data_IF_342863498835
#
_entry.id   IF_342863498835
#
_cell.length_a   1.000
_cell.length_b   1.000
_cell.length_c   1.000
_cell.angle_alpha   90.00
_cell.angle_beta   90.00
_cell.angle_gamma   90.00
#
_symmetry.space_group_name_H-M   'P 1'
#
loop_
_entity.id
_entity.type
_entity.pdbx_description
1 polymer ?
#
# COMPACT_ATOMS: atom_id res chain seq x y z
N UNK A 1 23.90 -6.90 10.77
CA UNK A 1 23.23 -5.66 10.25
C UNK A 1 22.81 -4.84 11.20
N UNK A 2 23.59 -3.18 10.75
CA UNK A 2 23.55 -2.77 12.19
C UNK A 2 22.64 -1.80 11.73
N UNK A 3 21.64 -1.73 10.75
CA UNK A 3 21.01 -0.53 9.97
C UNK A 3 19.13 -1.29 10.30
N UNK A 4 18.56 -0.14 11.68
CA UNK A 4 17.76 -0.88 12.13
C UNK A 4 16.44 0.67 11.32
N UNK A 5 15.22 0.73 11.60
CA UNK A 5 14.22 1.68 10.89
C UNK A 5 13.50 1.75 11.97
N UNK A 6 13.16 3.10 11.68
CA UNK A 6 11.98 3.48 12.90
C UNK A 6 10.32 3.14 11.78
N UNK A 7 10.45 3.46 10.69
CA UNK A 7 9.63 2.78 10.09
C UNK A 7 9.42 2.32 8.96
N UNK A 8 8.68 0.72 8.75
CA UNK A 8 8.78 0.04 7.55
C UNK A 8 7.33 -0.25 7.13
N UNK A 9 7.24 -0.18 5.92
CA UNK A 9 6.41 -0.13 5.17
C UNK A 9 6.25 -1.49 4.24
N UNK A 10 5.17 -2.20 4.04
CA UNK A 10 5.24 -3.24 3.51
C UNK A 10 4.03 -3.36 2.43
N UNK A 11 4.10 -3.24 1.00
CA UNK A 11 3.57 -3.38 0.14
C UNK A 11 3.51 -4.37 -0.66
N UNK A 12 3.87 -5.83 -0.13
CA UNK A 12 4.11 -7.08 -0.88
C UNK A 12 4.30 -8.06 -0.51
N UNK A 13 3.63 -8.24 1.54
CA UNK A 13 3.21 -9.24 1.90
C UNK A 13 4.27 -10.41 1.88
N UNK A 14 4.17 -11.40 2.79
CA UNK A 14 4.82 -12.50 2.78
C UNK A 14 6.12 -12.23 3.53
N UNK A 15 7.15 -12.93 2.93
CA UNK A 15 8.29 -12.55 3.26
C UNK A 15 9.00 -11.41 3.27
N UNK A 16 8.58 -10.20 2.46
CA UNK A 16 8.70 -8.55 3.11
C UNK A 16 8.00 -8.40 4.29
N UNK A 17 7.07 -8.53 4.68
CA UNK A 17 6.50 -8.58 6.15
C UNK A 17 6.98 -8.84 6.97
N UNK A 18 7.66 -9.71 6.99
CA UNK A 18 8.67 -10.58 8.01
C UNK A 18 9.86 -9.69 8.40
N UNK A 19 10.54 -9.60 7.24
CA UNK A 19 11.99 -8.74 6.73
C UNK A 19 11.27 -7.11 7.32
N UNK A 20 10.09 -6.85 6.71
CA UNK A 20 9.57 -5.19 7.77
C UNK A 20 10.13 -5.49 9.15
N UNK A 21 9.14 -6.26 10.05
CA UNK A 21 9.55 -6.74 11.58
C UNK A 21 10.80 -6.83 11.65
N UNK A 22 11.39 -7.91 11.24
CA UNK A 22 12.81 -8.19 11.51
C UNK A 22 13.97 -6.63 11.43
N UNK A 23 13.39 -5.52 10.57
CA UNK A 23 14.37 -4.67 10.18
C UNK A 23 13.99 -3.75 10.99
N UNK A 24 12.65 -3.22 11.92
CA UNK A 24 11.96 -2.23 12.74
C UNK A 24 13.09 -1.89 13.99
N UNK A 25 13.05 -1.02 14.43
CA UNK A 25 13.85 -0.79 15.73
C UNK A 25 12.33 -1.05 16.78
N UNK A 26 13.18 -0.77 17.66
CA UNK A 26 12.35 -0.57 19.56
C UNK A 26 11.41 0.03 19.41
N UNK A 27 10.49 0.25 19.73
CA UNK A 27 8.81 1.67 19.64
C UNK A 27 9.31 1.82 18.20
N UNK A 28 9.29 0.88 16.98
CA UNK A 28 8.93 1.26 15.55
C UNK A 28 7.98 0.59 15.25
N UNK A 29 7.19 0.98 14.01
CA UNK A 29 5.87 0.77 13.92
C UNK A 29 6.00 0.53 11.79
N UNK A 30 5.19 -0.67 12.21
CA UNK A 30 5.18 -0.98 10.60
C UNK A 30 3.63 -0.78 9.97
N UNK A 31 4.00 -0.45 8.98
CA UNK A 31 2.73 -0.37 7.87
C UNK A 31 2.47 -1.28 6.91
N UNK A 32 1.04 -2.00 6.74
CA UNK A 32 0.88 -2.85 5.60
C UNK A 32 -0.33 -2.57 4.97
N UNK A 33 -0.60 -2.46 3.37
CA UNK A 33 -1.73 -1.93 2.92
C UNK A 33 -2.00 -4.19 2.20
N UNK A 34 -0.99 -5.46 2.61
CA UNK A 34 -1.52 -6.66 2.22
C UNK A 34 -1.98 -7.61 3.46
N UNK A 35 -3.27 -8.03 2.80
CA UNK A 35 -3.39 -9.00 4.06
C UNK A 35 -2.55 -10.68 4.19
N UNK A 36 -2.84 -11.13 5.40
CA UNK A 36 -2.51 -11.94 5.25
C UNK A 36 -3.27 -13.08 5.47
N UNK A 37 -3.37 -14.84 4.90
CA UNK A 37 -4.29 -15.43 5.63
C UNK A 37 -3.73 -15.79 7.29
N UNK A 38 -4.44 -16.86 8.07
CA UNK A 38 -4.86 -16.70 9.12
C UNK A 38 -2.99 -17.73 9.36
N UNK A 39 -2.83 -18.44 8.65
CA UNK A 39 -1.95 -19.54 8.68
C UNK A 39 -0.72 -18.70 8.71
N UNK A 40 -0.70 -17.28 8.51
CA UNK A 40 0.96 -16.76 8.57
C UNK A 40 1.53 -16.55 9.98
N UNK A 41 2.73 -17.00 9.64
CA UNK A 41 3.28 -17.24 10.82
C UNK A 41 3.76 -16.39 11.55
N UNK A 42 3.41 -14.59 11.45
CA UNK A 42 3.90 -13.47 12.37
C UNK A 42 3.24 -13.65 13.48
N UNK A 43 3.66 -14.05 14.60
CA UNK A 43 2.62 -14.10 15.88
C UNK A 43 2.62 -12.64 16.40
N UNK A 44 1.32 -11.94 16.00
CA UNK A 44 1.14 -10.76 16.95
C UNK A 44 0.15 -11.22 18.54
N UNK A 45 0.03 -12.17 18.67
CA UNK A 45 -0.44 -12.13 20.00
C UNK A 45 0.48 -13.18 20.93
N UNK A 46 0.67 -12.78 22.00
CA UNK A 46 1.72 -13.56 23.39
C UNK A 46 3.19 -13.08 23.27
N UNK A 47 3.34 -13.16 24.20
CA UNK A 47 4.56 -12.46 24.91
C UNK A 47 6.44 -13.34 24.33
N UNK A 48 6.02 -14.64 24.22
CA UNK A 48 7.28 -15.22 24.26
C UNK A 48 7.44 -15.57 22.88
N UNK A 49 9.17 -14.88 22.64
CA UNK A 49 10.03 -14.93 21.16
C UNK A 49 8.70 -14.37 19.86
N UNK A 50 8.18 -13.17 20.76
CA UNK A 50 7.26 -12.40 19.61
C UNK A 50 8.31 -10.80 19.43
N UNK A 51 8.18 -10.54 18.21
CA UNK A 51 9.28 -9.55 18.19
C UNK A 51 8.37 -8.15 18.41
N UNK A 52 6.95 -8.57 18.15
CA UNK A 52 6.13 -7.18 18.49
C UNK A 52 6.49 -6.78 20.08
N UNK A 53 6.42 -7.79 21.29
CA UNK A 53 6.50 -7.66 22.80
C UNK A 53 8.41 -7.17 23.00
N UNK A 54 8.98 -8.23 21.78
CA UNK A 54 10.29 -7.62 22.50
C UNK A 54 10.78 -6.69 22.02
N UNK A 55 10.42 -5.51 20.90
CA UNK A 55 10.33 -4.29 20.51
C UNK A 55 9.71 -3.27 20.37
N UNK A 56 8.57 -3.39 21.43
CA UNK A 56 7.25 -2.61 21.47
C UNK A 56 7.11 -2.38 20.44
N UNK A 57 6.87 -3.11 19.34
CA UNK A 57 6.55 -2.50 17.96
C UNK A 57 4.81 -2.54 17.67
N UNK A 58 4.37 -1.49 16.67
CA UNK A 58 3.28 -1.08 16.42
C UNK A 58 2.61 -1.88 14.58
N UNK A 59 1.70 -2.22 14.73
CA UNK A 59 1.39 -2.67 13.46
C UNK A 59 0.54 -1.68 12.86
N UNK A 60 0.30 -1.72 11.75
CA UNK A 60 -0.90 -0.62 11.22
C UNK A 60 -1.06 -1.48 10.37
N UNK A 61 -2.72 -1.85 9.92
CA UNK A 61 -3.21 -2.78 8.66
C UNK A 61 -4.10 -1.39 7.91
N UNK A 62 -3.76 -1.24 7.12
CA UNK A 62 -4.22 -0.29 6.43
C UNK A 62 -5.03 -0.58 5.11
N UNK A 63 -6.18 -0.48 5.54
CA UNK A 63 -7.60 -0.65 3.87
C UNK A 63 -8.15 0.65 3.75
N UNK A 64 -7.60 1.12 2.46
CA UNK A 64 -7.84 2.42 1.76
C UNK A 64 -9.76 2.26 1.71
N UNK A 65 -10.23 1.19 1.93
CA UNK A 65 -11.92 1.28 1.54
C UNK A 65 -12.21 0.88 3.20
N UNK A 66 -11.89 1.33 3.94
CA UNK A 66 -12.56 0.58 5.29
C UNK A 66 -13.19 2.31 5.64
N UNK A 67 -12.90 3.41 5.46
CA UNK A 67 -13.64 4.66 5.80
C UNK A 67 -14.80 4.83 4.62
N UNK A 68 -14.89 4.29 3.46
CA UNK A 68 -16.01 4.31 2.38
C UNK A 68 -17.23 3.06 3.44
N UNK A 69 -16.50 2.42 4.19
CA UNK A 69 -17.76 1.54 4.91
C UNK A 69 -17.96 1.62 5.90
N UNK A 70 -17.84 2.79 6.99
CA UNK A 70 -18.24 3.70 7.81
C UNK A 70 -19.14 4.81 7.44
N UNK A 71 -19.48 5.21 8.06
CA UNK A 71 -19.93 6.76 8.20
C UNK A 71 -19.66 8.09 7.18
N UNK A 72 -20.77 8.36 6.37
CA UNK A 72 -20.38 9.39 5.96
C UNK A 72 -19.16 10.40 5.95
N UNK A 73 -19.26 10.81 7.42
CA UNK A 73 -17.95 11.72 7.60
C UNK A 73 -17.01 11.46 7.59
N UNK A 74 -16.34 10.04 7.69
CA UNK A 74 -15.22 9.64 7.42
C UNK A 74 -14.74 9.38 5.79
N UNK A 75 -15.82 10.45 5.41
CA UNK A 75 -15.40 10.61 3.29
C UNK A 75 -14.44 11.68 3.28
N UNK A 76 -14.74 12.64 4.30
CA UNK A 76 -13.99 13.73 4.55
C UNK A 76 -12.25 13.33 4.30
N UNK A 77 -11.78 12.31 5.24
CA UNK A 77 -10.72 11.84 4.70
C UNK A 77 -10.19 11.96 3.45
N UNK A 78 -10.47 11.35 2.44
CA UNK A 78 -10.47 11.22 1.17
C UNK A 78 -10.51 12.74 0.74
N UNK A 79 -11.07 13.06 1.00
CA UNK A 79 -11.04 14.63 0.23
C UNK A 79 -10.02 15.50 0.47
N UNK A 80 -9.51 15.33 2.06
CA UNK A 80 -8.49 15.98 2.97
C UNK A 80 -7.04 15.18 1.98
N UNK A 81 -6.99 13.75 1.91
CA UNK A 81 -5.81 13.41 1.62
C UNK A 81 -5.50 13.78 -0.30
N UNK A 82 -6.62 13.35 -1.03
CA UNK A 82 -6.58 13.82 -2.47
C UNK A 82 -6.04 15.33 -2.41
N UNK A 83 -6.68 16.74 -2.05
CA UNK A 83 -6.19 17.33 -1.80
C UNK A 83 -4.55 17.76 -1.39
N UNK A 84 -4.36 17.39 -0.66
CA UNK A 84 -3.21 17.22 0.25
C UNK A 84 -1.72 16.25 -1.15
N UNK A 85 -2.56 15.68 -1.51
CA UNK A 85 -1.45 14.59 -2.68
C UNK A 85 -1.27 15.90 -4.01
N UNK A 86 -2.53 16.58 -4.40
CA UNK A 86 -2.35 17.60 -4.99
C UNK A 86 -1.58 18.39 -5.30
N UNK A 87 -1.92 18.94 -4.06
CA UNK A 87 -0.61 20.12 -3.90
C UNK A 87 0.85 19.65 -3.50
N UNK A 88 0.83 18.04 -3.14
CA UNK A 88 2.37 17.80 -3.44
C UNK A 88 3.21 18.01 -4.75
N UNK A 89 1.76 17.36 -5.80
CA UNK A 89 2.24 17.52 -7.41
C UNK A 89 2.64 18.84 -7.81
N UNK A 90 1.32 19.72 -7.24
CA UNK A 90 1.38 21.45 -7.37
C UNK A 90 3.40 22.17 -7.04
N UNK A 91 3.50 21.54 -6.14
CA UNK A 91 4.56 22.27 -5.44
C UNK A 91 6.07 21.21 -6.04
N UNK A 92 6.36 20.30 -7.27
CA UNK A 92 6.92 18.86 -7.51
C UNK A 92 7.32 18.18 -6.37
N UNK A 93 7.03 18.56 -4.96
CA UNK A 93 7.46 17.66 -4.08
C UNK A 93 7.94 16.19 -3.81
N UNK A 94 6.62 15.81 -5.05
CA UNK A 94 6.69 14.25 -5.33
C UNK A 94 6.24 13.72 -7.02
N UNK A 95 7.05 13.52 -7.83
CA UNK A 95 6.68 13.45 -9.11
C UNK A 95 5.30 12.58 -9.28
N UNK A 96 4.18 12.51 -10.33
CA UNK A 96 3.59 12.14 -10.60
C UNK A 96 4.11 10.46 -10.89
N UNK A 97 3.60 9.24 -10.86
CA UNK A 97 4.03 7.93 -10.98
C UNK A 97 4.09 8.02 -12.69
N UNK A 98 4.72 7.04 -12.87
CA UNK A 98 5.13 6.39 -14.65
C UNK A 98 3.37 6.05 -15.14
N UNK A 99 2.79 5.99 -16.26
CA UNK A 99 1.69 5.68 -16.60
C UNK A 99 1.88 5.22 -17.72
N UNK A 100 1.29 4.32 -18.25
CA UNK A 100 1.23 3.44 -19.38
C UNK A 100 -0.36 3.87 -19.91
N UNK A 101 -0.43 4.21 -21.38
CA UNK A 101 -1.77 4.31 -21.49
C UNK A 101 -1.96 3.07 -22.57
N UNK A 102 -2.77 2.11 -22.19
CA UNK A 102 -3.34 1.14 -22.50
C UNK A 102 -4.68 1.30 -24.28
N UNK A 103 -5.03 2.03 -23.72
CA UNK A 103 -5.79 2.60 -25.19
C UNK A 103 -6.93 2.81 -24.83
N UNK A 104 -8.28 2.69 -25.11
CA UNK A 104 -9.44 3.57 -24.88
C UNK A 104 -10.29 2.59 -24.06
N UNK A 105 -11.26 2.69 -23.42
CA UNK A 105 -11.74 2.14 -22.21
C UNK A 105 -12.63 1.01 -22.74
N UNK A 106 -12.19 -0.53 -23.32
CA UNK A 106 -12.88 -1.28 -23.94
C UNK A 106 -12.52 -2.89 -23.39
N UNK A 107 -13.56 -3.78 -23.34
CA UNK A 107 -13.59 -4.93 -22.25
C UNK A 107 -12.42 -5.76 -23.00
N UNK A 108 -11.91 -5.66 -24.00
CA UNK A 108 -10.06 -6.56 -24.51
C UNK A 108 -9.38 -5.60 -23.83
N UNK A 109 -9.29 -4.02 -23.12
CA UNK A 109 -8.36 -3.12 -22.84
C UNK A 109 -8.22 -3.74 -21.35
N UNK A 110 -9.84 -3.69 -20.80
CA UNK A 110 -9.82 -4.35 -19.58
C UNK A 110 -9.03 -5.65 -19.14
N UNK A 111 -9.48 -6.92 -19.73
CA UNK A 111 -9.14 -7.96 -19.70
C UNK A 111 -7.06 -8.05 -19.62
N UNK A 112 -6.47 -7.52 -20.88
CA UNK A 112 -5.48 -6.96 -20.96
C UNK A 112 -4.97 -6.45 -19.48
N UNK A 113 -5.34 -5.25 -19.09
CA UNK A 113 -5.14 -4.70 -17.80
C UNK A 113 -4.49 -5.67 -16.92
N UNK A 114 -5.86 -6.62 -16.49
CA UNK A 114 -6.36 -7.89 -15.24
C UNK A 114 -4.77 -8.53 -15.65
N UNK A 115 -4.51 -8.75 -16.70
CA UNK A 115 -3.99 -10.34 -17.13
C UNK A 115 -2.26 -9.52 -16.87
N UNK A 116 -1.83 -7.82 -17.19
CA UNK A 116 -0.92 -7.38 -16.94
C UNK A 116 -0.39 -7.40 -15.26
N UNK A 117 -1.19 -7.13 -14.80
CA UNK A 117 -1.25 -6.89 -13.14
C UNK A 117 -1.08 -7.81 -12.59
N UNK A 118 -2.17 -9.03 -12.80
CA UNK A 118 -1.49 -10.48 -12.41
C UNK A 118 -0.33 -10.99 -12.80
N UNK A 119 0.23 -10.78 -13.86
CA UNK A 119 1.79 -10.88 -14.16
C UNK A 119 2.93 -10.78 -13.33
N UNK A 120 2.25 -9.61 -12.35
CA UNK A 120 3.12 -8.95 -11.27
C UNK A 120 4.85 -8.19 -11.84
N UNK A 121 5.01 -8.05 -13.35
CA UNK A 121 5.83 -7.17 -14.24
C UNK A 121 5.20 -5.75 -14.34
N UNK A 122 4.00 -5.15 -13.66
CA UNK A 122 3.52 -3.90 -14.12
C UNK A 122 4.20 -2.95 -13.48
N UNK A 123 5.03 -1.45 -14.02
CA UNK A 123 5.89 -0.75 -13.27
C UNK A 123 4.90 0.74 -13.38
N UNK A 124 4.64 1.19 -12.35
CA UNK A 124 3.95 2.34 -12.35
C UNK A 124 2.34 2.05 -11.91
N UNK A 125 1.39 3.33 -13.14
CA UNK A 125 0.11 2.94 -13.57
C UNK A 125 -0.51 2.41 -14.75
N UNK A 126 -1.55 1.52 -14.64
CA UNK A 126 -1.97 1.12 -15.98
C UNK A 126 -2.99 2.24 -16.37
N UNK A 127 -3.40 2.48 -17.56
CA UNK A 127 -4.41 3.87 -17.60
C UNK A 127 -5.21 3.51 -18.90
N UNK A 128 -6.47 3.85 -18.46
CA UNK A 128 -7.57 3.65 -20.01
C UNK A 128 -8.29 5.19 -20.60
N UNK A 129 -8.42 5.35 -21.45
CA UNK A 129 -8.84 6.36 -21.84
C UNK A 129 -10.19 6.63 -21.78
N UNK A 130 -11.59 7.13 -21.26
CA UNK A 130 -12.89 7.03 -21.52
C UNK A 130 -12.87 8.01 -22.69
N UNK A 131 -12.51 9.03 -23.23
CA UNK A 131 -13.01 9.75 -24.36
C UNK A 131 -11.96 9.58 -25.33
N UNK A 132 -12.02 9.59 -27.09
CA UNK A 132 -11.18 9.32 -27.63
C UNK A 132 -10.16 10.79 -27.54
N UNK A 133 -8.84 10.58 -27.23
CA UNK A 133 -8.39 12.22 -27.53
C UNK A 133 -8.78 12.96 -28.64
N UNK A 134 -9.63 14.22 -28.38
CA UNK A 134 -9.65 15.15 -29.49
C UNK A 134 -8.63 15.49 -29.72
#
# INVERSE_FOLDING_TARGET
>A
FKMRFYFTLDFVGGKAKELCVALTDINGHIATILPEEDSFPLKTWGRENNPFWEKSLSLHLIYSYAASQGEQRNWKMYGSQLAHLALLFEKEEIPPPCIETIGGFSAENVQEVHRRLESKHTRGKLVMTVFGSK
#
